data_IF_865221523776
#
_entry.id   IF_865221523776
#
_cell.length_a   1.000
_cell.length_b   1.000
_cell.length_c   1.000
_cell.angle_alpha   90.00
_cell.angle_beta   90.00
_cell.angle_gamma   90.00
#
_symmetry.space_group_name_H-M   'P 1'
#
loop_
_entity.id
_entity.type
_entity.pdbx_description
1 polymer ?
#
# COMPACT_ATOMS: atom_id res chain seq x y z
N UNK A 1 -13.79 9.92 -5.65
CA UNK A 1 -12.79 10.30 -5.81
C UNK A 1 -12.37 11.43 -5.05
N UNK A 2 -11.54 11.14 -3.99
CA UNK A 2 -10.73 12.83 -3.19
C UNK A 2 -9.64 13.21 -4.58
N UNK A 3 -9.64 14.68 -3.90
CA UNK A 3 -8.25 15.32 -4.53
C UNK A 3 -7.08 15.02 -3.71
N UNK A 4 -6.38 14.10 -4.72
CA UNK A 4 -4.94 13.63 -3.43
C UNK A 4 -3.61 13.70 -4.78
N UNK A 5 -2.78 13.36 -4.66
CA UNK A 5 -1.61 13.01 -5.53
C UNK A 5 -2.04 12.07 -6.46
N UNK A 6 -1.71 11.56 -7.72
CA UNK A 6 -1.67 10.34 -8.58
C UNK A 6 -1.49 9.42 -7.77
N UNK A 7 -0.10 9.35 -7.50
CA UNK A 7 0.55 7.86 -6.70
C UNK A 7 -0.86 7.68 -5.69
N UNK A 8 -1.78 8.35 -5.10
CA UNK A 8 -2.45 7.74 -4.21
C UNK A 8 -3.11 6.34 -4.73
N UNK A 9 -3.54 6.92 -5.58
CA UNK A 9 -4.23 5.88 -6.22
C UNK A 9 -4.32 4.18 -6.82
N UNK A 10 -2.66 4.46 -7.19
CA UNK A 10 -1.69 3.33 -7.17
C UNK A 10 -1.38 2.73 -6.04
N UNK A 11 -1.28 3.71 -4.21
CA UNK A 11 -0.92 3.14 -3.42
C UNK A 11 -2.05 2.43 -2.78
N UNK A 12 -3.32 2.65 -3.17
CA UNK A 12 -4.92 2.27 -2.58
C UNK A 12 -4.88 0.80 -3.42
N UNK A 13 -4.39 0.45 -4.67
CA UNK A 13 -4.42 -0.80 -5.42
C UNK A 13 -3.34 -1.23 -4.55
N UNK A 14 -1.86 -0.66 -4.44
CA UNK A 14 -1.15 -1.84 -4.03
C UNK A 14 -1.51 -2.40 -2.38
N UNK A 15 -1.64 -1.36 -1.55
CA UNK A 15 -2.10 -1.88 -0.58
C UNK A 15 -3.69 -2.95 -0.21
N UNK A 16 -4.29 -3.14 -1.52
CA UNK A 16 -5.29 -3.70 -1.78
C UNK A 16 -4.72 -5.42 -2.04
N UNK A 17 -4.29 -5.31 -3.07
CA UNK A 17 -3.71 -6.37 -3.45
C UNK A 17 -2.56 -7.43 -2.50
N UNK A 18 -1.62 -6.37 -1.93
CA UNK A 18 -0.30 -6.91 -1.31
C UNK A 18 -0.45 -7.06 0.29
N UNK A 19 -2.01 -6.98 0.50
CA UNK A 19 -2.48 -7.79 2.09
C UNK A 19 -2.47 -9.09 1.58
N UNK A 20 -2.69 -9.86 0.49
CA UNK A 20 -2.99 -11.21 0.04
C UNK A 20 -2.01 -12.03 -0.45
N UNK A 21 -1.00 -11.08 -0.50
CA UNK A 21 0.38 -11.76 -0.92
C UNK A 21 1.94 -10.99 -0.52
N UNK A 22 1.57 -10.91 0.79
CA UNK A 22 2.57 -10.22 2.07
C UNK A 22 3.82 -10.13 1.88
N UNK A 23 4.66 -10.85 1.32
CA UNK A 23 5.95 -11.26 1.47
C UNK A 23 6.94 -10.80 0.02
N UNK A 24 5.78 -11.19 -0.82
CA UNK A 24 6.47 -10.50 -2.11
C UNK A 24 6.02 -9.22 -2.42
N UNK A 25 7.25 -8.54 -2.80
CA UNK A 25 7.14 -6.90 -3.55
C UNK A 25 6.43 -6.96 -5.11
N UNK A 26 6.32 -8.37 -5.63
CA UNK A 26 6.08 -8.53 -7.31
C UNK A 26 5.03 -7.99 -7.59
N UNK A 27 3.97 -8.01 -6.74
CA UNK A 27 3.19 -7.50 -6.85
C UNK A 27 2.82 -6.12 -7.18
N UNK A 28 3.39 -5.53 -6.15
CA UNK A 28 3.62 -3.86 -6.04
C UNK A 28 4.61 -3.27 -7.43
N UNK A 29 5.45 -4.15 -7.64
CA UNK A 29 6.49 -3.70 -9.07
C UNK A 29 5.92 -4.02 -10.25
N UNK A 30 4.75 -5.01 -10.56
CA UNK A 30 3.71 -5.35 -11.86
C UNK A 30 2.35 -4.16 -11.92
N UNK A 31 2.24 -3.89 -10.90
CA UNK A 31 1.24 -2.53 -10.78
C UNK A 31 2.01 -1.55 -10.64
N UNK A 32 2.96 -0.98 -10.59
CA UNK A 32 4.03 0.11 -10.92
C UNK A 32 4.09 0.22 -12.18
N UNK A 33 4.98 -0.60 -12.90
CA UNK A 33 5.43 -1.08 -13.99
C UNK A 33 4.13 -0.76 -14.84
N UNK A 34 2.98 -1.36 -14.72
CA UNK A 34 1.88 -1.21 -15.36
C UNK A 34 0.89 0.30 -15.34
N UNK A 35 1.13 0.82 -14.43
CA UNK A 35 0.31 2.20 -14.00
C UNK A 35 1.04 3.05 -14.69
N UNK A 36 3.12 3.15 -14.08
CA UNK A 36 3.61 4.11 -14.96
C UNK A 36 3.31 3.63 -16.36
N UNK A 37 3.51 2.86 -17.55
CA UNK A 37 3.16 2.50 -18.91
C UNK A 37 2.18 3.09 -19.35
N UNK A 38 1.34 3.23 -18.60
CA UNK A 38 0.29 4.03 -18.89
C UNK A 38 -0.17 5.54 -18.45
N UNK A 39 0.58 5.74 -17.15
CA UNK A 39 0.52 7.25 -16.93
C UNK A 39 1.95 7.22 -15.98
N UNK A 40 2.84 7.29 -17.42
CA UNK A 40 4.48 7.91 -15.94
C UNK A 40 4.63 8.97 -15.56
N UNK A 41 4.79 8.29 -14.73
CA UNK A 41 5.55 8.63 -13.07
C UNK A 41 6.41 9.40 -12.93
N UNK A 42 6.79 10.46 -12.25
CA UNK A 42 8.24 11.14 -11.78
C UNK A 42 9.04 9.93 -11.35
N UNK A 43 10.34 10.37 -10.51
CA UNK A 43 11.42 9.42 -9.86
C UNK A 43 10.75 9.52 -7.88
N UNK A 44 10.35 11.38 -8.35
CA UNK A 44 9.29 11.70 -6.89
C UNK A 44 8.54 11.21 -6.22
N UNK A 45 7.48 10.39 -7.50
CA UNK A 45 6.60 10.12 -7.05
C UNK A 45 6.39 8.72 -6.87
N UNK A 46 7.62 7.90 -7.19
CA UNK A 46 7.64 6.43 -7.33
C UNK A 46 8.37 6.71 -6.00
N UNK A 47 9.08 7.18 -4.95
CA UNK A 47 10.08 7.39 -4.48
C UNK A 47 8.83 7.42 -3.02
N UNK A 48 8.11 7.98 -3.16
CA UNK A 48 6.70 8.16 -2.50
C UNK A 48 5.66 6.55 -2.08
N UNK A 49 6.12 6.13 -2.90
CA UNK A 49 4.86 4.90 -3.26
C UNK A 49 5.18 3.80 -2.08
N UNK A 50 6.00 3.89 -1.21
CA UNK A 50 6.34 3.01 -0.39
C UNK A 50 5.57 3.04 1.04
N UNK A 51 6.16 4.56 1.31
CA UNK A 51 5.33 5.29 1.97
C UNK A 51 3.97 5.46 2.22
N UNK A 52 3.15 5.82 1.19
CA UNK A 52 1.78 6.01 0.43
C UNK A 52 1.13 4.66 0.50
N UNK A 53 2.18 3.49 0.63
CA UNK A 53 0.99 2.39 0.76
C UNK A 53 0.87 2.35 2.24
N UNK A 54 2.58 2.36 2.94
CA UNK A 54 2.06 2.09 4.37
C UNK A 54 1.01 3.06 5.13
N UNK A 55 1.42 4.62 4.93
CA UNK A 55 0.32 5.11 5.27
C UNK A 55 -1.42 4.43 5.01
N UNK A 56 -1.53 4.06 3.75
CA UNK A 56 -3.11 3.60 3.36
C UNK A 56 -2.94 2.14 4.52
N UNK A 57 -2.17 1.54 4.51
CA UNK A 57 -2.38 0.35 5.65
C UNK A 57 -2.95 0.50 6.84
N UNK A 58 -2.26 1.73 7.38
CA UNK A 58 -2.07 2.30 8.83
C UNK A 58 -3.47 3.01 9.38
N UNK A 59 -4.10 3.92 8.20
CA UNK A 59 -5.15 4.39 7.93
C UNK A 59 -6.74 3.24 7.64
N UNK A 60 -6.38 2.00 7.25
CA UNK A 60 -7.42 1.04 7.27
C UNK A 60 -7.27 0.47 8.45
N UNK A 61 -6.29 0.25 9.23
CA UNK A 61 -6.36 -0.41 10.98
C UNK A 61 -6.74 0.65 11.27
N UNK A 62 -6.65 2.26 11.63
CA UNK A 62 -7.70 2.82 12.31
C UNK A 62 -8.83 3.26 12.12
N UNK A 63 -9.25 3.26 10.88
CA UNK A 63 -10.81 2.86 10.38
C UNK A 63 -11.81 1.91 10.83
N UNK A 64 -11.09 0.51 10.77
CA UNK A 64 -11.31 -0.68 11.21
C UNK A 64 -11.82 -0.17 12.90
N UNK A 65 -10.65 0.36 13.88
CA UNK A 65 -10.89 0.26 14.64
C UNK A 65 -11.85 0.98 15.57
N UNK A 66 -12.24 2.31 14.58
CA UNK A 66 -13.49 3.12 15.14
C UNK A 66 -14.81 2.56 14.61
N UNK A 67 -14.29 1.82 13.35
CA UNK A 67 -15.91 1.15 13.28
C UNK A 67 -16.25 -0.05 14.34
N UNK A 68 -15.09 -1.12 14.59
CA UNK A 68 -15.22 -2.06 15.56
C UNK A 68 -15.83 -1.47 16.76
N UNK A 69 -15.64 -0.20 17.33
CA UNK A 69 -15.60 0.60 18.62
C UNK A 69 -17.26 1.34 18.56
N UNK A 70 -17.90 2.05 17.10
CA UNK A 70 -18.67 2.42 17.06
C UNK A 70 -19.95 1.61 17.21
N UNK A 71 -19.93 0.38 16.04
CA UNK A 71 -21.22 -0.56 15.36
C UNK A 71 -21.28 -1.45 16.92
N UNK A 72 -22.45 -1.62 17.10
CA UNK A 72 -22.73 -3.47 17.36
C UNK A 72 -24.00 -3.84 16.52
N UNK A 73 -24.20 -4.54 16.02
CA UNK A 73 -22.93 -5.69 15.96
C UNK A 73 -21.77 -5.84 15.28
N UNK A 74 -20.69 -5.78 15.61
CA UNK A 74 -19.49 -5.77 14.72
C UNK A 74 -19.88 -6.95 13.46
N UNK A 75 -19.28 -6.32 12.29
CA UNK A 75 -18.95 -6.99 11.19
C UNK A 75 -17.27 -7.83 11.18
N UNK A 76 -17.96 -9.22 10.81
CA UNK A 76 -16.87 -9.65 10.61
C UNK A 76 -15.93 -9.78 9.85
N UNK A 77 -16.14 -8.62 8.55
CA UNK A 77 -15.26 -8.42 7.55
C UNK A 77 -14.12 -7.48 7.68
N UNK A 78 -15.00 -6.38 8.49
CA UNK A 78 -14.04 -5.73 9.45
C UNK A 78 -12.97 -6.21 10.21
N UNK A 79 -13.18 -7.06 11.05
CA UNK A 79 -12.34 -7.70 11.66
C UNK A 79 -11.12 -8.29 10.68
N UNK A 80 -11.64 -9.50 9.83
CA UNK A 80 -10.66 -10.03 9.12
C UNK A 80 -9.58 -8.33 8.21
N UNK A 81 -10.59 -7.82 7.83
CA UNK A 81 -9.90 -6.52 6.93
C UNK A 81 -8.64 -5.80 8.03
N UNK A 82 -9.15 -5.81 9.15
CA UNK A 82 -7.80 -5.18 10.30
C UNK A 82 -6.95 -6.03 10.48
N UNK A 83 -6.99 -7.47 10.51
CA UNK A 83 -6.19 -8.44 10.87
C UNK A 83 -4.88 -8.57 9.44
N UNK A 84 -5.42 -8.61 8.46
CA UNK A 84 -4.78 -8.81 7.47
C UNK A 84 -3.88 -7.44 7.23
N UNK A 85 -4.66 -6.28 7.33
CA UNK A 85 -3.34 -4.91 7.57
C UNK A 85 -2.34 -4.57 8.72
N UNK A 86 -2.80 -5.62 10.04
CA UNK A 86 -1.63 -5.83 10.67
C UNK A 86 -0.23 -6.56 10.48
N UNK A 87 -0.80 -7.68 10.02
CA UNK A 87 0.07 -8.58 9.21
C UNK A 87 0.92 -7.94 7.92
N UNK A 88 0.05 -7.16 6.94
CA UNK A 88 0.91 -6.49 6.05
C UNK A 88 1.95 -5.46 6.77
N UNK A 89 1.45 -4.63 7.75
CA UNK A 89 2.49 -3.77 8.71
C UNK A 89 3.14 -4.76 9.61
N UNK A 90 2.97 -5.40 9.86
CA UNK A 90 4.47 -6.37 10.41
C UNK A 90 5.55 -7.03 9.53
N UNK A 91 4.86 -7.29 7.75
CA UNK A 91 5.86 -7.69 7.24
C UNK A 91 6.67 -6.18 6.69
N UNK A 92 5.90 -5.24 6.41
CA UNK A 92 6.14 -3.87 6.18
C UNK A 92 6.99 -3.11 7.15
N UNK A 93 7.48 -3.25 8.04
CA UNK A 93 7.97 -2.90 9.43
C UNK A 93 10.19 -3.68 9.37
N UNK A 94 9.94 -4.97 8.84
CA UNK A 94 10.93 -5.39 8.44
C UNK A 94 11.48 -5.47 7.08
N UNK A 95 10.94 -4.41 6.47
CA UNK A 95 11.81 -4.23 5.16
C UNK A 95 12.48 -3.05 5.07
N UNK A 96 14.03 -3.40 4.51
CA UNK A 96 14.77 -1.76 4.76
C UNK A 96 14.23 -1.00 3.64
N UNK A 97 13.66 0.09 4.08
CA UNK A 97 12.61 1.32 3.66
C UNK A 97 13.62 1.58 2.11
N UNK A 98 15.05 2.02 2.14
CA UNK A 98 15.74 2.00 0.91
C UNK A 98 15.70 1.06 -0.27
N UNK A 99 15.94 0.35 0.44
CA UNK A 99 16.01 -0.78 -0.18
C UNK A 99 14.99 -1.00 -1.32
N UNK A 100 13.59 -1.08 -0.42
CA UNK A 100 12.38 -1.21 -1.18
C UNK A 100 12.15 0.10 -2.41
N UNK A 101 12.27 1.38 -2.07
CA UNK A 101 12.48 2.16 -2.66
C UNK A 101 13.13 2.33 -3.52
N UNK A 102 14.51 1.54 -3.50
CA UNK A 102 15.88 2.29 -5.00
C UNK A 102 15.22 0.35 -5.71
N UNK A 103 14.19 -0.57 -5.17
CA UNK A 103 13.66 -1.54 -5.92
C UNK A 103 12.50 -0.57 -7.17
N UNK A 104 11.66 -0.23 -6.41
CA UNK A 104 10.73 0.33 -6.61
C UNK A 104 11.19 1.72 -8.33
N UNK A 105 12.11 2.12 -7.62
CA UNK A 105 12.54 3.08 -8.36
C UNK A 105 13.27 2.53 -9.81
N UNK A 106 14.26 1.79 -9.69
CA UNK A 106 14.55 0.91 -10.81
C UNK A 106 13.73 -0.16 -11.51
N UNK A 107 12.81 -0.20 -11.07
CA UNK A 107 11.37 -0.63 -11.84
C UNK A 107 11.23 -0.25 -12.82
N UNK A 108 10.74 1.68 -12.62
CA UNK A 108 10.43 2.48 -13.77
C UNK A 108 11.58 3.19 -14.44
N UNK A 109 12.54 2.29 -14.08
CA UNK A 109 14.16 3.20 -15.17
C UNK A 109 14.48 4.41 -14.09
N UNK A 110 14.55 4.30 -13.09
CA UNK A 110 15.47 5.20 -11.84
C UNK A 110 16.58 4.90 -11.70
N UNK A 111 17.61 5.31 -11.57
CA UNK A 111 18.44 4.55 -10.70
C UNK A 111 19.07 5.82 -9.78
#
# INVERSE_FOLDING_TARGET
MVYAPVINDLAVMAATFQRHEKEDLDIVENLLIGFHSAHPLSDAEVSLLWDAITLRVLITILLSDIKLNTNSPHDPEIFEERMEAYDLLGVIRNLDHKSVVSKLRSACGFY
#
